data_IF_487302838712
#
_entry.id   IF_487302838712
#
_cell.length_a   1.000
_cell.length_b   1.000
_cell.length_c   1.000
_cell.angle_alpha   90.00
_cell.angle_beta   90.00
_cell.angle_gamma   90.00
#
_symmetry.space_group_name_H-M   'P 1'
#
loop_
_entity.id
_entity.type
_entity.pdbx_description
1 polymer ?
#
# COMPACT_ATOMS: atom_id res chain seq x y z
N UNK A 1 -16.60 -34.26 -40.87
CA UNK A 1 -16.06 -32.68 -40.81
C UNK A 1 -16.43 -31.69 -39.24
N UNK A 2 -17.33 -32.01 -39.00
CA UNK A 2 -18.18 -31.45 -37.89
C UNK A 2 -17.06 -31.85 -35.92
N UNK A 3 -16.66 -33.24 -36.47
CA UNK A 3 -16.42 -33.88 -34.76
C UNK A 3 -14.78 -32.85 -34.39
N UNK A 4 -14.05 -32.75 -35.77
CA UNK A 4 -12.93 -31.98 -35.53
C UNK A 4 -13.25 -30.82 -35.24
N UNK A 5 -13.87 -29.74 -35.54
CA UNK A 5 -14.54 -28.61 -35.15
C UNK A 5 -14.74 -28.54 -33.78
N UNK A 6 -15.87 -29.44 -33.05
CA UNK A 6 -16.06 -29.72 -31.74
C UNK A 6 -15.20 -29.71 -30.92
N UNK A 7 -14.26 -30.72 -30.91
CA UNK A 7 -12.84 -31.58 -30.30
C UNK A 7 -12.18 -30.46 -29.89
N UNK A 8 -11.89 -29.43 -31.37
CA UNK A 8 -10.65 -28.45 -31.11
C UNK A 8 -11.37 -27.33 -29.76
N UNK A 9 -12.83 -27.33 -30.03
CA UNK A 9 -13.38 -25.67 -29.41
C UNK A 9 -13.35 -26.39 -27.84
N UNK A 10 -13.58 -27.50 -27.49
CA UNK A 10 -13.73 -27.94 -26.42
C UNK A 10 -12.24 -27.70 -26.01
N UNK A 11 -10.88 -28.60 -26.38
CA UNK A 11 -9.65 -28.14 -25.82
C UNK A 11 -9.39 -26.48 -25.93
N UNK A 12 -9.73 -25.30 -27.01
CA UNK A 12 -9.83 -24.38 -26.60
C UNK A 12 -10.37 -23.66 -25.08
N UNK A 13 -11.47 -24.57 -24.48
CA UNK A 13 -11.93 -23.86 -23.34
C UNK A 13 -11.03 -24.75 -22.46
N UNK A 14 -11.05 -25.90 -22.87
CA UNK A 14 -10.15 -26.33 -21.19
C UNK A 14 -8.65 -25.77 -21.30
N UNK A 15 -8.16 -25.32 -22.01
CA UNK A 15 -6.67 -24.43 -22.03
C UNK A 15 -7.06 -23.02 -21.57
N UNK A 16 -8.02 -22.34 -21.86
CA UNK A 16 -8.70 -21.24 -21.77
C UNK A 16 -8.82 -21.11 -19.86
N UNK A 17 -9.69 -22.13 -19.34
CA UNK A 17 -9.71 -22.20 -17.94
C UNK A 17 -8.47 -22.86 -17.10
N UNK A 18 -7.54 -22.99 -17.52
CA UNK A 18 -6.64 -23.84 -17.12
C UNK A 18 -5.26 -22.56 -17.37
N UNK A 19 -5.21 -21.35 -18.35
CA UNK A 19 -4.82 -20.19 -18.11
C UNK A 19 -5.30 -19.26 -16.72
N UNK A 20 -6.63 -19.27 -17.30
CA UNK A 20 -7.53 -18.32 -16.33
C UNK A 20 -6.94 -18.86 -14.64
N UNK A 21 -6.88 -20.21 -14.42
CA UNK A 21 -6.53 -20.86 -12.84
C UNK A 21 -5.01 -20.41 -13.08
N UNK A 22 -4.26 -20.55 -13.46
CA UNK A 22 -3.04 -20.28 -12.99
C UNK A 22 -2.73 -19.25 -13.46
N UNK A 23 -3.23 -18.03 -14.18
CA UNK A 23 -3.16 -16.89 -13.65
C UNK A 23 -3.83 -15.75 -12.37
N UNK A 24 -5.07 -16.73 -12.02
CA UNK A 24 -5.48 -15.98 -10.42
C UNK A 24 -4.32 -16.93 -9.61
N UNK A 25 -3.85 -17.90 -9.60
CA UNK A 25 -3.04 -18.52 -8.47
C UNK A 25 -2.25 -17.52 -8.44
N UNK A 26 -1.69 -17.32 -8.98
CA UNK A 26 -0.06 -15.63 -9.10
C UNK A 26 -0.72 -14.89 -7.69
N UNK A 27 -2.09 -14.49 -7.46
CA UNK A 27 -2.91 -13.39 -6.76
C UNK A 27 -2.80 -13.66 -5.64
N UNK A 28 -2.84 -15.25 -5.10
CA UNK A 28 -3.83 -15.33 -4.21
C UNK A 28 -3.33 -15.27 -2.97
N UNK A 29 -1.81 -14.62 -2.61
CA UNK A 29 -1.30 -14.07 -1.09
C UNK A 29 -0.52 -12.86 -1.84
N UNK A 30 -1.18 -12.13 -0.42
CA UNK A 30 -0.18 -10.79 -0.60
C UNK A 30 0.80 -10.04 0.38
N UNK A 31 2.06 -10.46 0.07
CA UNK A 31 2.97 -10.59 1.76
C UNK A 31 4.07 -9.49 1.28
N UNK A 32 4.80 -8.90 2.50
CA UNK A 32 5.89 -7.99 2.03
C UNK A 32 7.00 -8.41 2.70
N UNK A 33 8.28 -7.77 2.92
CA UNK A 33 9.33 -7.79 3.10
C UNK A 33 9.40 -6.06 3.78
N UNK A 34 9.82 -6.23 5.26
CA UNK A 34 10.44 -5.00 5.74
C UNK A 34 11.74 -4.64 5.90
N UNK A 35 12.23 -3.42 5.58
CA UNK A 35 13.47 -3.11 5.29
C UNK A 35 13.66 -1.88 6.48
N UNK A 36 14.24 -2.01 7.26
CA UNK A 36 15.02 -0.76 8.72
C UNK A 36 15.80 -0.22 7.46
N UNK A 37 15.29 1.40 7.73
CA UNK A 37 16.29 2.83 7.47
C UNK A 37 16.86 3.11 8.49
N UNK A 38 18.13 3.08 8.71
CA UNK A 38 18.44 3.73 9.49
C UNK A 38 18.28 5.59 9.77
N UNK A 39 17.91 6.48 10.66
CA UNK A 39 17.70 7.67 10.71
C UNK A 39 18.52 8.52 11.82
N UNK A 40 18.98 9.07 10.82
CA UNK A 40 19.86 10.56 12.22
C UNK A 40 18.97 11.46 12.80
N UNK A 41 18.72 11.20 13.97
CA UNK A 41 17.92 11.39 14.83
C UNK A 41 17.55 13.29 15.16
N UNK A 42 16.70 14.16 14.26
CA UNK A 42 17.00 15.17 13.93
C UNK A 42 16.83 16.22 15.20
N UNK A 43 18.03 17.07 15.60
CA UNK A 43 18.04 18.30 16.69
C UNK A 43 16.83 18.96 17.24
N UNK A 44 16.11 19.18 16.00
CA UNK A 44 14.87 20.37 15.94
C UNK A 44 13.38 19.55 16.78
N UNK A 45 13.73 18.19 16.41
CA UNK A 45 12.37 17.53 16.81
C UNK A 45 11.71 17.24 15.74
N UNK A 46 12.53 17.24 14.38
CA UNK A 46 11.12 17.65 13.29
C UNK A 46 12.03 16.87 12.32
N UNK A 47 11.44 15.93 11.31
CA UNK A 47 11.89 15.00 10.34
C UNK A 47 10.76 15.90 9.23
N UNK A 48 11.75 16.42 8.03
CA UNK A 48 11.14 16.18 6.83
C UNK A 48 11.34 15.19 5.94
N UNK A 49 10.28 14.68 5.06
CA UNK A 49 10.19 14.55 3.99
C UNK A 49 10.25 14.49 2.80
N UNK A 50 11.27 14.61 1.88
CA UNK A 50 11.05 15.14 0.57
C UNK A 50 12.18 14.07 -0.88
N UNK A 51 11.46 14.45 -1.88
CA UNK A 51 12.25 13.70 -2.76
C UNK A 51 13.13 14.48 -3.66
N UNK A 52 14.47 14.58 -3.91
CA UNK A 52 15.34 15.20 -4.34
C UNK A 52 15.33 14.43 -5.54
N UNK A 53 14.83 13.72 -6.12
CA UNK A 53 15.08 12.20 -7.52
C UNK A 53 14.10 13.65 -8.30
N UNK A 54 14.60 13.96 -9.33
CA UNK A 54 13.55 14.33 -10.86
C UNK A 54 12.31 13.51 -10.83
N UNK A 55 11.47 14.08 -11.43
CA UNK A 55 9.86 13.50 -11.79
C UNK A 55 10.20 12.37 -12.66
N UNK A 56 9.38 11.60 -12.40
CA UNK A 56 9.27 10.37 -13.03
C UNK A 56 8.65 10.50 -14.33
N UNK A 57 8.80 10.61 -15.66
CA UNK A 57 8.87 10.46 -17.02
C UNK A 57 8.58 9.36 -17.66
N UNK A 58 7.70 8.79 -18.73
CA UNK A 58 7.45 8.54 -19.68
C UNK A 58 8.98 8.52 -20.68
N UNK A 59 9.73 7.58 -21.09
CA UNK A 59 10.84 8.18 -22.06
C UNK A 59 10.95 7.90 -23.59
N UNK A 60 9.39 7.56 -23.68
CA UNK A 60 9.13 7.72 -25.02
C UNK A 60 9.81 5.91 -25.80
N UNK A 61 10.56 4.94 -25.09
CA UNK A 61 10.54 4.08 -25.83
C UNK A 61 9.83 3.08 -26.55
N UNK A 62 8.81 2.73 -26.24
CA UNK A 62 7.36 2.94 -26.98
C UNK A 62 6.50 3.70 -27.91
N UNK A 63 6.30 3.48 -29.16
CA UNK A 63 6.02 3.97 -29.99
C UNK A 63 4.72 3.91 -30.07
N UNK A 64 4.29 2.56 -29.61
CA UNK A 64 2.82 2.93 -29.14
C UNK A 64 1.88 3.45 -27.96
N UNK A 65 2.95 3.86 -27.00
CA UNK A 65 2.20 4.50 -26.37
C UNK A 65 2.90 6.08 -26.19
N UNK A 66 1.83 7.08 -26.81
CA UNK A 66 1.66 7.78 -26.63
C UNK A 66 0.78 8.94 -25.10
N UNK A 67 2.33 9.13 -24.30
CA UNK A 67 1.45 9.33 -22.76
C UNK A 67 2.43 10.89 -22.36
N UNK A 68 1.45 11.88 -22.15
CA UNK A 68 2.46 12.99 -21.46
C UNK A 68 2.54 12.58 -19.93
N UNK A 69 1.77 11.36 -19.65
CA UNK A 69 1.29 11.19 -17.77
C UNK A 69 2.91 11.33 -17.29
N UNK A 70 2.92 11.91 -16.13
CA UNK A 70 3.88 11.55 -15.35
C UNK A 70 3.44 10.50 -14.22
N UNK A 71 4.68 10.00 -13.78
CA UNK A 71 4.63 9.01 -12.43
C UNK A 71 4.76 7.82 -12.92
N UNK A 72 5.44 7.39 -14.47
CA UNK A 72 5.87 6.00 -14.18
C UNK A 72 6.69 6.13 -15.66
N UNK A 73 7.12 5.33 -15.42
CA UNK A 73 8.56 4.75 -16.69
C UNK A 73 8.42 3.62 -17.05
N UNK A 74 8.77 3.11 -18.29
CA UNK A 74 8.34 1.45 -19.09
C UNK A 74 10.14 1.74 -19.89
N UNK A 75 10.62 0.52 -19.65
CA UNK A 75 12.36 0.40 -20.35
C UNK A 75 11.96 -0.99 -21.31
N UNK A 76 12.43 -1.54 -21.97
CA UNK A 76 13.23 -2.59 -22.31
C UNK A 76 12.55 -3.98 -21.52
N UNK A 77 13.39 -3.62 -19.89
CA UNK A 77 13.84 -4.52 -18.91
C UNK A 77 13.31 -4.14 -17.52
N UNK A 78 12.51 -2.74 -17.20
CA UNK A 78 12.37 -2.13 -15.94
C UNK A 78 10.69 -1.66 -16.57
N UNK A 79 10.36 -1.38 -15.25
CA UNK A 79 9.06 -0.51 -15.04
C UNK A 79 8.90 0.41 -13.56
N UNK A 80 9.06 1.54 -13.75
CA UNK A 80 9.24 2.22 -12.70
C UNK A 80 8.10 2.88 -12.16
N UNK A 81 7.56 3.29 -10.70
CA UNK A 81 6.29 3.97 -11.17
C UNK A 81 6.35 4.75 -9.39
N UNK A 82 5.82 5.98 -9.75
CA UNK A 82 5.98 6.80 -8.39
C UNK A 82 4.93 6.42 -7.64
N UNK A 83 4.01 5.39 -7.45
CA UNK A 83 2.93 4.77 -6.44
C UNK A 83 3.37 4.70 -5.28
N UNK A 84 4.14 5.48 -4.57
CA UNK A 84 4.56 5.68 -2.93
C UNK A 84 3.44 5.89 -2.01
N UNK A 85 3.20 4.71 -0.84
CA UNK A 85 2.48 5.14 0.25
C UNK A 85 2.95 5.56 1.19
N UNK A 86 2.33 6.50 2.00
CA UNK A 86 2.95 6.83 3.62
C UNK A 86 2.30 6.24 4.74
N UNK A 87 2.71 6.18 5.70
CA UNK A 87 1.58 5.67 6.60
C UNK A 87 2.72 5.76 8.14
N UNK A 88 2.05 6.92 8.37
CA UNK A 88 2.98 7.81 9.65
C UNK A 88 1.74 7.23 11.08
N UNK A 89 2.70 6.85 11.90
CA UNK A 89 2.25 6.29 13.36
C UNK A 89 3.11 6.53 14.88
N UNK A 90 2.12 6.74 15.51
CA UNK A 90 3.36 6.95 16.89
C UNK A 90 4.66 6.42 17.69
N UNK A 91 5.31 6.69 17.32
CA UNK A 91 6.48 5.94 18.25
C UNK A 91 6.47 5.16 19.27
N UNK A 92 6.88 4.41 19.99
CA UNK A 92 6.70 3.85 21.14
C UNK A 92 7.38 4.13 22.03
N UNK A 93 8.84 5.19 21.80
CA UNK A 93 9.96 5.25 21.95
C UNK A 93 10.10 7.13 21.58
N UNK A 94 11.68 7.71 22.12
CA UNK A 94 11.97 9.09 22.06
C UNK A 94 12.60 9.19 20.50
N UNK A 95 12.47 8.13 19.69
CA UNK A 95 13.38 8.03 18.33
C UNK A 95 12.31 8.34 16.98
N UNK A 96 12.47 8.58 16.09
CA UNK A 96 12.00 8.46 15.17
C UNK A 96 12.38 7.07 14.46
N UNK A 97 11.48 6.10 14.10
CA UNK A 97 11.85 4.78 13.23
C UNK A 97 11.38 4.88 11.85
N UNK A 98 11.97 4.70 10.66
CA UNK A 98 11.38 4.44 9.15
C UNK A 98 11.78 2.78 9.12
N UNK A 99 10.34 2.68 8.24
CA UNK A 99 10.54 0.81 7.97
C UNK A 99 9.98 1.11 6.19
N UNK A 100 10.46 0.31 5.70
CA UNK A 100 10.68 0.45 4.19
C UNK A 100 9.92 -0.56 3.82
N UNK A 101 8.21 -0.77 3.36
CA UNK A 101 7.87 -1.84 3.43
C UNK A 101 7.75 -2.54 1.67
N UNK A 102 7.99 -3.01 1.40
CA UNK A 102 7.73 -4.10 -0.29
C UNK A 102 6.65 -5.04 -0.07
N UNK A 103 5.75 -4.65 -0.95
CA UNK A 103 4.56 -5.33 -1.24
C UNK A 103 4.68 -6.32 -2.62
N UNK A 104 3.72 -7.89 -2.36
CA UNK A 104 4.15 -8.67 -3.58
C UNK A 104 2.43 -9.69 -3.32
N UNK A 105 2.20 -9.44 -5.12
CA UNK A 105 1.56 -10.89 -5.18
C UNK A 105 2.52 -12.20 -5.28
N UNK A 106 1.47 -13.44 -4.60
CA UNK A 106 2.39 -14.62 -5.11
C UNK A 106 1.89 -16.28 -4.98
N UNK A 107 1.86 -16.90 -5.81
CA UNK A 107 1.15 -18.19 -5.12
C UNK A 107 1.30 -18.79 -3.79
N UNK A 108 2.56 -18.53 -3.23
CA UNK A 108 2.82 -18.49 -1.08
C UNK A 108 2.96 -17.17 -1.25
N UNK A 109 3.40 -17.38 0.42
CA UNK A 109 3.87 -16.08 1.00
C UNK A 109 5.22 -16.03 0.54
N UNK A 110 6.07 -16.90 0.44
CA UNK A 110 7.31 -17.16 0.53
C UNK A 110 7.57 -16.06 -1.48
N UNK A 111 7.05 -17.03 -1.97
CA UNK A 111 6.83 -16.23 -3.22
C UNK A 111 6.71 -14.54 -3.84
N UNK A 112 5.40 -14.16 -2.98
CA UNK A 112 5.03 -12.67 -2.52
C UNK A 112 6.33 -12.18 -2.44
N UNK A 113 6.89 -12.74 -0.85
CA UNK A 113 7.82 -12.10 -0.29
C UNK A 113 9.30 -11.80 -1.21
N UNK A 114 10.16 -13.18 -2.01
CA UNK A 114 10.32 -13.05 -3.08
C UNK A 114 10.75 -12.02 -3.93
N UNK A 115 9.42 -11.88 -4.68
CA UNK A 115 9.14 -10.89 -5.33
C UNK A 115 9.23 -9.58 -5.43
N UNK A 116 8.45 -8.94 -4.04
CA UNK A 116 8.62 -7.92 -2.86
C UNK A 116 9.99 -7.78 -2.80
N UNK A 117 11.16 -8.45 -2.12
CA UNK A 117 12.66 -8.35 -2.22
C UNK A 117 13.22 -7.50 -3.32
N UNK A 118 12.69 -7.87 -5.05
CA UNK A 118 13.10 -7.63 -6.26
C UNK A 118 12.94 -6.45 -6.50
N UNK A 119 11.84 -5.65 -5.30
CA UNK A 119 11.32 -4.19 -5.51
C UNK A 119 12.97 -3.53 -5.27
N UNK A 120 13.09 -2.84 -5.99
CA UNK A 120 14.34 -1.25 -5.80
C UNK A 120 13.57 0.03 -5.59
N UNK A 121 13.69 0.07 -4.38
CA UNK A 121 13.27 1.47 -3.51
C UNK A 121 14.61 2.37 -3.17
N UNK A 122 14.45 3.36 -3.16
CA UNK A 122 15.83 4.17 -2.26
C UNK A 122 14.99 4.87 -0.93
N UNK A 123 15.46 4.98 -0.03
CA UNK A 123 15.44 5.93 1.07
C UNK A 123 16.63 6.07 2.01
N UNK A 124 16.80 7.38 2.25
CA UNK A 124 18.01 7.84 2.59
C UNK A 124 17.24 8.69 3.71
N UNK A 125 18.05 8.81 5.10
CA UNK A 125 17.82 9.50 6.07
C UNK A 125 19.63 10.71 6.06
N UNK A 126 19.54 12.20 6.12
CA UNK A 126 20.87 13.18 6.61
C UNK A 126 20.07 14.18 7.20
N UNK A 127 20.34 14.26 8.01
CA UNK A 127 20.09 15.51 8.99
C UNK A 127 18.92 15.42 9.58
N UNK A 128 17.68 16.05 9.09
CA UNK A 128 16.39 16.35 9.62
C UNK A 128 15.30 15.82 8.02
N UNK A 129 16.16 15.62 7.06
CA UNK A 129 15.77 14.92 5.99
C UNK A 129 15.62 13.11 5.70
N UNK A 130 14.08 12.81 5.65
CA UNK A 130 14.13 11.46 4.95
C UNK A 130 13.62 12.13 3.40
N UNK A 131 15.32 11.53 2.68
CA UNK A 131 14.93 11.77 1.16
C UNK A 131 14.07 10.44 0.55
N UNK A 132 13.48 10.40 0.13
CA UNK A 132 12.70 9.14 -0.81
C UNK A 132 12.71 9.46 -2.33
N UNK A 133 13.09 8.33 -3.13
CA UNK A 133 12.76 8.11 -4.52
C UNK A 133 11.70 8.62 -5.69
N UNK A 134 11.83 9.15 -6.23
CA UNK A 134 10.81 9.52 -7.20
C UNK A 134 9.98 8.24 -7.83
N UNK A 135 10.63 7.15 -7.29
CA UNK A 135 9.74 6.28 -7.67
C UNK A 135 10.18 4.81 -7.51
N UNK A 136 9.72 4.08 -7.69
CA UNK A 136 10.18 2.60 -7.12
C UNK A 136 10.20 1.18 -8.43
N UNK A 137 11.38 0.77 -8.87
CA UNK A 137 11.43 -0.44 -10.48
C UNK A 137 11.50 -1.27 -9.45
N UNK A 138 10.50 -2.39 -10.65
CA UNK A 138 9.98 -3.32 -10.61
C UNK A 138 10.85 -3.72 -11.79
N UNK A 139 11.58 -5.12 -12.60
CA UNK A 139 12.04 -5.93 -13.44
C UNK A 139 10.79 -6.56 -13.94
N UNK A 140 11.13 -7.08 -15.29
CA UNK A 140 10.16 -7.37 -16.14
C UNK A 140 10.33 -8.82 -16.21
N UNK A 141 11.63 -9.54 -15.49
CA UNK A 141 11.51 -10.96 -15.20
C UNK A 141 10.38 -11.31 -14.01
N UNK A 142 10.47 -10.70 -12.95
CA UNK A 142 9.39 -10.77 -12.19
C UNK A 142 7.72 -10.22 -12.26
N UNK A 143 7.78 -9.91 -13.41
CA UNK A 143 6.48 -9.21 -14.05
C UNK A 143 5.53 -8.25 -13.02
N UNK A 144 4.59 -7.45 -13.69
CA UNK A 144 4.22 -6.82 -12.33
C UNK A 144 3.09 -7.51 -11.96
N UNK A 145 2.90 -7.83 -10.39
CA UNK A 145 1.94 -8.75 -9.92
C UNK A 145 1.18 -7.45 -8.74
N UNK A 146 1.13 -6.17 -8.44
CA UNK A 146 0.59 -5.26 -7.75
C UNK A 146 1.65 -4.88 -7.16
N UNK A 147 2.84 -5.32 -6.97
CA UNK A 147 4.36 -4.42 -6.37
C UNK A 147 3.66 -3.34 -5.98
N UNK A 148 3.95 -2.92 -4.87
CA UNK A 148 3.80 -1.74 -3.65
C UNK A 148 5.17 -1.29 -2.78
N UNK A 149 5.24 -0.40 -2.91
CA UNK A 149 5.72 0.24 -1.52
C UNK A 149 5.37 1.30 -0.70
N UNK A 150 5.53 0.76 0.43
CA UNK A 150 4.64 1.64 1.73
C UNK A 150 6.26 2.22 2.55
N UNK A 151 6.38 3.73 2.83
CA UNK A 151 7.06 4.20 3.85
C UNK A 151 6.19 4.51 5.01
N UNK A 152 6.48 3.53 6.50
CA UNK A 152 6.21 3.71 7.30
C UNK A 152 6.94 4.21 8.28
N UNK A 153 6.53 5.51 8.91
CA UNK A 153 7.63 6.67 9.72
C UNK A 153 7.07 6.43 11.13
N UNK A 154 7.53 6.06 12.12
CA UNK A 154 7.39 5.96 13.40
C UNK A 154 7.45 7.80 13.69
N UNK A 155 6.62 8.04 14.41
CA UNK A 155 6.95 9.67 14.94
C UNK A 155 6.57 9.68 16.39
N UNK A 156 7.89 10.18 17.28
CA UNK A 156 7.52 10.34 18.47
C UNK A 156 6.38 11.11 19.07
N UNK A 157 5.84 10.97 19.97
CA UNK A 157 4.64 11.85 20.69
C UNK A 157 5.43 13.42 20.73
N UNK A 158 4.93 14.40 20.72
CA UNK A 158 5.07 15.80 20.46
C UNK A 158 5.84 15.90 19.60
N UNK A 159 6.86 15.39 18.81
CA UNK A 159 7.64 15.75 17.89
C UNK A 159 6.93 15.85 16.37
N UNK A 160 7.48 16.50 15.68
CA UNK A 160 6.98 17.02 13.70
C UNK A 160 7.27 16.48 12.69
N UNK A 161 6.91 16.12 11.95
CA UNK A 161 7.30 15.58 10.70
C UNK A 161 6.48 16.62 9.63
N UNK A 162 7.26 16.96 8.38
CA UNK A 162 6.81 17.78 7.63
C UNK A 162 6.81 17.17 5.89
N UNK A 163 5.51 17.29 5.27
CA UNK A 163 5.66 16.52 3.69
C UNK A 163 6.49 17.63 2.82
N UNK A 164 7.53 17.58 2.26
CA UNK A 164 7.56 18.46 1.68
C UNK A 164 7.13 18.93 0.42
N UNK A 165 6.84 19.76 -0.73
CA UNK A 165 5.85 19.84 -2.32
C UNK A 165 6.66 18.90 -2.49
N UNK A 166 7.41 19.05 -2.79
CA UNK A 166 8.13 17.55 -4.04
C UNK A 166 7.90 16.29 -3.83
N UNK A 167 6.76 16.50 -2.48
CA UNK A 167 6.28 14.26 -2.26
C UNK A 167 5.01 14.62 -3.00
N UNK A 168 4.29 15.37 -3.05
CA UNK A 168 2.74 15.33 -3.82
C UNK A 168 3.03 16.23 -5.17
N UNK A 169 4.05 16.45 -5.60
CA UNK A 169 4.71 17.20 -6.80
C UNK A 169 4.88 15.44 -7.71
N UNK A 170 5.82 15.01 -7.11
CA UNK A 170 6.42 14.10 -8.24
C UNK A 170 5.91 12.28 -7.82
N UNK A 171 5.09 11.78 -6.73
CA UNK A 171 4.61 11.06 -6.49
C UNK A 171 3.14 10.98 -6.12
N UNK A 172 2.58 9.29 -6.42
CA UNK A 172 1.64 9.57 -6.33
C UNK A 172 1.37 8.67 -5.32
N UNK A 173 -0.09 8.86 -4.50
CA UNK A 173 -0.37 8.82 -3.05
C UNK A 173 -1.53 7.99 -3.83
N UNK A 174 -1.37 6.22 -3.34
CA UNK A 174 -2.15 5.25 -3.94
C UNK A 174 -2.27 4.15 -2.49
N UNK A 175 -3.67 4.15 -2.02
CA UNK A 175 -3.52 3.14 -1.07
C UNK A 175 -4.44 2.14 -1.57
N UNK A 176 -3.46 0.50 -1.40
CA UNK A 176 -3.94 -0.97 -1.52
C UNK A 176 -4.62 -1.46 -0.47
N UNK A 177 -5.77 -1.62 -0.47
CA UNK A 177 -6.38 -2.82 0.51
C UNK A 177 -6.62 -3.86 0.18
N UNK A 178 -5.63 -4.83 0.92
CA UNK A 178 -5.86 -6.19 0.39
C UNK A 178 -6.71 -6.86 1.29
N UNK A 179 -8.23 -7.58 1.32
CA UNK A 179 -9.05 -8.40 1.89
C UNK A 179 -8.50 -10.44 2.03
N UNK A 180 -8.15 -10.36 3.09
CA UNK A 180 -7.39 -12.06 2.76
C UNK A 180 -8.99 -12.59 3.63
N UNK A 181 -8.70 -13.99 3.46
CA UNK A 181 -10.03 -14.73 4.18
C UNK A 181 -9.83 -15.33 5.00
N UNK A 182 -9.69 -15.08 6.56
CA UNK A 182 -9.38 -16.27 7.71
C UNK A 182 -9.10 -17.67 7.34
N UNK A 183 -10.25 -17.80 6.70
CA UNK A 183 -10.23 -19.55 6.89
C UNK A 183 -9.56 -20.24 5.83
N UNK A 184 -9.24 -19.12 4.84
CA UNK A 184 -8.21 -20.19 3.46
C UNK A 184 -6.70 -19.44 3.60
N UNK A 185 -6.96 -18.39 3.91
CA UNK A 185 -5.65 -17.67 3.70
C UNK A 185 -4.95 -17.10 2.80
N UNK A 186 -6.27 -16.85 1.87
CA UNK A 186 -6.10 -16.04 0.26
C UNK A 186 -6.71 -15.21 0.17
N UNK A 187 -6.02 -14.28 -0.57
CA UNK A 187 -6.81 -12.55 -0.88
C UNK A 187 -8.21 -13.38 -1.31
N UNK A 188 -9.23 -12.26 -1.45
CA UNK A 188 -10.94 -12.64 -2.02
C UNK A 188 -10.99 -10.99 -2.48
N UNK A 189 -10.22 -9.87 -2.00
CA UNK A 189 -10.35 -8.63 -2.79
C UNK A 189 -9.11 -7.60 -2.66
N UNK A 190 -9.36 -7.10 -3.40
CA UNK A 190 -8.36 -5.83 -3.86
C UNK A 190 -8.94 -4.61 -4.25
N UNK A 191 -8.89 -3.38 -3.06
CA UNK A 191 -9.85 -2.26 -3.39
C UNK A 191 -8.20 -1.05 -3.31
N UNK A 192 -8.20 -0.39 -4.46
CA UNK A 192 -6.89 0.70 -4.83
C UNK A 192 -8.67 1.76 -4.77
N UNK A 193 -7.94 2.48 -3.71
CA UNK A 193 -8.06 3.85 -3.46
C UNK A 193 -7.20 4.98 -4.14
N UNK A 194 -7.94 5.56 -4.93
CA UNK A 194 -7.06 6.63 -5.39
C UNK A 194 -7.29 8.36 -4.64
N UNK A 195 -8.32 8.39 -3.80
CA UNK A 195 -8.76 9.44 -2.74
C UNK A 195 -7.72 8.89 -1.46
N UNK A 196 -6.57 8.35 -1.14
CA UNK A 196 -6.31 8.48 -0.49
C UNK A 196 -5.37 9.95 -0.08
N UNK A 197 -6.19 10.18 1.44
CA UNK A 197 -5.57 11.42 1.29
C UNK A 197 -4.20 11.73 2.00
N UNK A 198 -3.75 12.81 0.62
CA UNK A 198 -2.42 13.07 0.91
C UNK A 198 -1.90 14.44 1.87
N UNK A 199 -1.26 14.01 2.34
CA UNK A 199 -0.80 15.25 3.36
C UNK A 199 -0.51 16.48 2.71
N UNK A 200 -0.71 17.64 3.64
CA UNK A 200 -0.75 18.54 2.99
C UNK A 200 0.49 18.61 3.02
N UNK A 201 1.13 19.64 1.67
CA UNK A 201 2.60 19.83 1.27
C UNK A 201 2.92 21.32 2.30
N UNK A 202 4.19 21.62 2.85
CA UNK A 202 4.55 22.10 3.76
C UNK A 202 4.11 22.58 5.13
N UNK A 203 3.38 22.06 5.69
CA UNK A 203 2.48 21.88 6.51
C UNK A 203 3.24 20.77 7.86
N UNK A 204 3.22 21.83 8.98
CA UNK A 204 4.08 21.03 10.00
C UNK A 204 3.21 19.94 10.68
N UNK A 205 2.94 18.84 10.70
CA UNK A 205 2.31 17.90 11.56
C UNK A 205 3.31 17.67 13.37
N UNK A 206 2.34 17.31 14.15
CA UNK A 206 2.83 17.24 15.64
C UNK A 206 2.09 16.22 15.98
N UNK A 207 2.87 14.69 16.99
CA UNK A 207 2.16 13.79 16.61
C UNK A 207 1.76 14.05 18.49
N UNK A 208 0.24 13.93 18.14
CA UNK A 208 -0.39 13.67 19.21
C UNK A 208 -0.29 12.55 20.10
N UNK A 209 -0.51 12.92 21.92
CA UNK A 209 -0.68 11.62 22.55
C UNK A 209 -1.63 10.91 22.18
N UNK A 210 -2.19 11.01 21.40
CA UNK A 210 -3.76 10.16 21.04
C UNK A 210 -3.38 9.17 20.17
N UNK A 211 -2.26 9.39 19.24
CA UNK A 211 -1.68 8.61 18.19
C UNK A 211 -1.86 9.14 17.11
N UNK A 212 -2.94 10.37 16.91
CA UNK A 212 -2.97 11.40 15.70
C UNK A 212 -2.15 12.56 15.42
N UNK A 213 -2.02 12.79 14.23
CA UNK A 213 -1.34 14.28 13.60
C UNK A 213 -2.65 15.38 13.93
N UNK A 214 -1.53 16.16 14.40
CA UNK A 214 -2.24 17.61 14.42
C UNK A 214 -1.72 18.35 13.41
N UNK A 215 -2.70 19.76 12.57
CA UNK A 215 -1.68 20.84 12.43
C UNK A 215 -1.35 21.57 13.18
N UNK A 216 -0.74 22.48 13.00
CA UNK A 216 -0.64 24.02 13.92
C UNK A 216 -1.68 24.93 14.18
N UNK A 217 -2.92 24.77 13.35
CA UNK A 217 -4.31 25.02 13.38
C UNK A 217 -5.31 24.07 14.19
N UNK A 218 -4.76 23.26 14.63
CA UNK A 218 -5.32 21.93 15.93
C UNK A 218 -6.39 20.83 15.04
N UNK A 219 -6.18 21.35 13.73
CA UNK A 219 -7.45 20.17 12.98
C UNK A 219 -7.02 19.03 13.11
N UNK A 220 -7.18 17.89 13.81
CA UNK A 220 -6.68 16.23 13.62
C UNK A 220 -7.09 15.86 12.10
N UNK A 221 -6.06 15.67 11.71
CA UNK A 221 -6.10 14.67 10.37
C UNK A 221 -6.56 13.52 10.66
N UNK A 222 -8.35 13.50 10.44
CA UNK A 222 -8.71 11.76 10.73
C UNK A 222 -8.13 10.70 9.63
N UNK A 223 -7.71 9.73 9.92
CA UNK A 223 -7.66 8.35 8.32
C UNK A 223 -9.67 8.55 8.24
N UNK A 224 -9.89 9.18 7.20
CA UNK A 224 -10.93 8.19 6.58
C UNK A 224 -10.35 6.84 6.60
N UNK A 225 -10.76 5.65 7.38
CA UNK A 225 -11.35 4.60 7.26
C UNK A 225 -12.84 4.84 6.59
N UNK A 226 -13.25 4.91 5.48
CA UNK A 226 -14.19 4.64 4.72
C UNK A 226 -15.44 3.71 5.64
N UNK A 227 -16.48 3.99 6.30
CA UNK A 227 -17.41 3.12 7.04
C UNK A 227 -17.19 2.21 6.25
N UNK A 228 -17.27 0.91 7.29
CA UNK A 228 -17.68 -0.54 6.47
C UNK A 228 -18.78 -0.99 5.50
N UNK A 229 -19.53 0.05 5.33
CA UNK A 229 -20.81 0.06 5.35
C UNK A 229 -20.55 -0.01 3.18
N UNK A 230 -20.45 -1.36 2.52
CA UNK A 230 -20.86 -1.73 2.00
C UNK A 230 -21.37 -2.80 1.96
N UNK A 231 -23.07 -3.12 2.13
CA UNK A 231 -24.22 -4.17 2.15
C UNK A 231 -24.23 -4.76 0.99
N UNK A 232 -23.37 -5.86 0.93
CA UNK A 232 -24.19 -6.93 0.00
C UNK A 232 -25.08 -7.59 0.07
N UNK A 233 -26.30 -7.49 -0.46
CA UNK A 233 -28.10 -7.92 0.33
C UNK A 233 -27.72 -9.64 0.22
N UNK A 234 -27.48 -10.03 1.57
CA UNK A 234 -27.39 -12.05 1.27
C UNK A 234 -26.18 -12.44 2.27
N UNK A 235 -26.21 -11.78 3.65
CA UNK A 235 -25.69 -13.40 4.14
C UNK A 235 -26.24 -12.83 5.63
N UNK A 236 -26.47 -13.79 6.69
CA UNK A 236 -27.73 -14.01 7.74
C UNK A 236 -27.08 -13.14 8.85
N UNK A 237 -28.14 -12.24 9.37
CA UNK A 237 -28.38 -11.29 10.41
C UNK A 237 -28.60 -12.31 11.97
N UNK A 238 -28.49 -13.24 11.68
CA UNK A 238 -28.59 -14.01 12.94
C UNK A 238 -27.77 -14.03 13.94
N UNK A 239 -26.64 -14.23 13.90
CA UNK A 239 -25.50 -14.22 14.88
C UNK A 239 -24.83 -12.83 15.38
N UNK A 240 -25.15 -11.54 14.65
CA UNK A 240 -24.47 -10.26 15.37
C UNK A 240 -25.39 -10.03 16.27
N UNK A 241 -26.71 -10.47 16.46
CA UNK A 241 -28.05 -10.20 17.13
C UNK A 241 -27.89 -11.47 18.30
N UNK A 242 -27.70 -12.18 18.13
CA UNK A 242 -27.48 -13.00 19.61
C UNK A 242 -25.87 -12.79 20.56
N UNK A 243 -25.12 -12.57 19.69
CA UNK A 243 -23.76 -11.88 20.76
C UNK A 243 -23.90 -10.43 20.95
N UNK A 244 -24.87 -9.60 20.59
CA UNK A 244 -25.49 -8.30 21.22
C UNK A 244 -25.81 -8.82 22.28
N UNK A 245 -27.32 -10.02 22.35
CA UNK A 245 -27.83 -10.01 23.44
C UNK A 245 -27.11 -10.75 24.08
N UNK A 246 -26.16 -11.29 24.12
CA UNK A 246 -25.36 -12.12 25.41
C UNK A 246 -24.53 -10.97 26.23
N UNK A 247 -24.29 -10.14 25.30
CA UNK A 247 -23.42 -8.97 25.78
C UNK A 247 -24.07 -8.25 27.06
N UNK A 248 -25.49 -7.67 26.65
CA UNK A 248 -26.25 -7.41 27.23
C UNK A 248 -26.42 -7.95 28.50
N UNK A 249 -26.69 -9.41 28.44
CA UNK A 249 -27.31 -9.72 29.65
C UNK A 249 -26.49 -9.90 30.43
N UNK A 250 -25.09 -10.53 30.18
CA UNK A 250 -23.97 -10.27 30.96
C UNK A 250 -23.36 -8.97 31.89
N UNK A 251 -23.84 -7.66 31.15
CA UNK A 251 -23.73 -6.66 31.66
C UNK A 251 -24.88 -6.23 32.74
N UNK A 252 -26.04 -6.83 32.24
CA UNK A 252 -27.18 -6.61 33.18
C UNK A 252 -26.87 -7.45 34.84
N UNK A 253 -26.01 -8.72 34.57
CA UNK A 253 -25.61 -9.32 35.83
C UNK A 253 -24.54 -8.81 36.51
N UNK A 254 -23.71 -8.10 36.03
CA UNK A 254 -22.41 -7.30 36.41
C UNK A 254 -23.18 -5.97 37.33
N UNK A 255 -24.39 -5.53 36.83
CA UNK A 255 -24.53 -4.34 37.64
C UNK A 255 -25.67 -4.36 38.45
N UNK A 256 -25.67 -5.47 39.40
CA UNK A 256 -26.15 -5.95 40.60
C UNK A 256 -25.64 -6.53 42.18
#
# INVERSE_FOLDING_TARGET
>A
MGWTFGALWTIGWIAAILLASSISSDFRNYDHTDKIIEVVQPRNNKIIVAVSEQELTYSGRFTWINSESSGWDLSDDTLRLSTVRFTVKPSLDSQYHVTLKKHSFGRSEDEAIARAERIQYNVSSRDSVLDVGSGYTVDKESKFRGQQVEVEILVPIGKKIRFDETVNEKLNAVNVRVRRSSRRNRVVNVEIDDRSSRFLSGVDYTMGINGKLKTETGEVIEKQQPDNEYRYPGTDNKEKNDIQKQIQEEERKRGK
#
